data_IF_112829493712
#
_entry.id   IF_112829493712
#
_cell.length_a   1.000
_cell.length_b   1.000
_cell.length_c   1.000
_cell.angle_alpha   90.00
_cell.angle_beta   90.00
_cell.angle_gamma   90.00
#
_symmetry.space_group_name_H-M   'P 1'
#
loop_
_entity.id
_entity.type
_entity.pdbx_description
1 polymer ?
#
# COMPACT_ATOMS: atom_id res chain seq x y z
N UNK A 1 28.75 -6.77 -20.26
CA UNK A 1 27.76 -5.84 -20.63
C UNK A 1 26.76 -4.79 -20.12
N UNK A 2 26.47 -5.74 -18.50
CA UNK A 2 26.15 -5.28 -17.60
C UNK A 2 26.67 -4.10 -16.33
N UNK A 3 27.84 -4.23 -16.62
CA UNK A 3 28.41 -3.02 -15.80
C UNK A 3 28.34 -1.86 -15.91
N UNK A 4 27.86 -1.45 -17.27
CA UNK A 4 27.62 -0.15 -17.38
C UNK A 4 25.90 0.52 -16.77
N UNK A 5 25.36 -0.61 -16.17
CA UNK A 5 24.43 -0.07 -15.50
C UNK A 5 24.25 0.23 -14.06
N UNK A 6 25.10 0.60 -13.56
CA UNK A 6 25.79 1.44 -12.24
C UNK A 6 25.69 2.38 -12.50
N UNK A 7 26.02 3.64 -13.84
CA UNK A 7 25.12 4.59 -13.83
C UNK A 7 23.98 4.99 -13.44
N UNK A 8 23.19 4.26 -13.93
CA UNK A 8 22.24 5.32 -14.18
C UNK A 8 21.29 5.60 -12.60
N UNK A 9 21.95 4.42 -11.65
CA UNK A 9 21.40 4.55 -10.35
C UNK A 9 22.20 5.70 -9.31
N UNK A 10 23.28 6.54 -10.01
CA UNK A 10 24.04 7.45 -9.94
C UNK A 10 22.92 8.88 -9.98
N UNK A 11 22.26 8.83 -11.11
CA UNK A 11 21.87 9.82 -11.76
C UNK A 11 20.95 10.78 -10.62
N UNK A 12 20.14 9.63 -9.46
CA UNK A 12 19.03 10.17 -8.31
C UNK A 12 19.99 11.19 -7.51
N UNK A 13 21.21 11.26 -7.49
CA UNK A 13 22.20 11.83 -6.57
C UNK A 13 22.87 13.34 -7.39
N UNK A 14 21.72 13.64 -8.92
CA UNK A 14 22.46 14.49 -9.42
C UNK A 14 21.08 15.56 -9.36
N UNK A 15 21.28 16.37 -9.44
CA UNK A 15 19.61 17.56 -9.42
C UNK A 15 19.13 17.80 -10.55
N UNK A 16 19.13 16.79 -11.28
CA UNK A 16 18.20 16.38 -12.48
C UNK A 16 16.80 15.68 -12.36
N UNK A 17 15.37 16.85 -12.97
CA UNK A 17 14.16 16.09 -12.38
C UNK A 17 14.12 15.21 -13.48
N UNK A 18 13.25 13.97 -13.33
CA UNK A 18 12.23 12.99 -13.89
C UNK A 18 12.03 13.37 -15.15
N UNK A 19 12.29 12.94 -16.31
CA UNK A 19 11.66 12.75 -17.33
C UNK A 19 9.78 12.29 -17.00
N UNK A 20 9.02 12.92 -17.92
CA UNK A 20 7.44 13.24 -17.92
C UNK A 20 7.01 12.51 -19.11
N UNK A 21 6.02 11.97 -18.79
CA UNK A 21 5.05 11.12 -20.25
C UNK A 21 3.97 12.04 -20.46
N UNK A 22 3.57 11.65 -22.02
CA UNK A 22 2.39 12.51 -22.02
C UNK A 22 0.71 12.52 -21.14
N UNK A 23 1.02 11.40 -20.84
CA UNK A 23 -0.29 11.72 -19.10
C UNK A 23 0.24 12.41 -18.18
N UNK A 24 1.51 12.96 -17.95
CA UNK A 24 1.76 13.47 -17.06
C UNK A 24 2.79 12.74 -15.61
N UNK A 25 3.10 11.34 -15.63
CA UNK A 25 3.77 10.74 -15.21
C UNK A 25 5.13 11.38 -15.24
N UNK A 26 6.02 11.01 -14.36
CA UNK A 26 7.39 10.68 -14.22
C UNK A 26 8.20 8.85 -14.63
N UNK A 27 8.78 9.69 -15.20
CA UNK A 27 10.10 7.83 -15.33
C UNK A 27 10.95 8.27 -15.64
N UNK A 28 12.20 7.06 -15.94
CA UNK A 28 13.17 7.48 -16.25
C UNK A 28 13.61 6.87 -17.77
N UNK A 29 14.59 7.06 -18.04
CA UNK A 29 14.55 5.70 -20.00
C UNK A 29 14.59 4.30 -19.31
N UNK A 30 15.63 4.09 -18.38
CA UNK A 30 15.69 2.88 -17.38
C UNK A 30 14.53 1.85 -18.24
N UNK A 31 13.35 1.68 -18.09
CA UNK A 31 12.64 0.54 -18.34
C UNK A 31 12.83 0.55 -19.77
N UNK A 32 12.40 1.51 -20.96
CA UNK A 32 12.93 1.75 -22.00
C UNK A 32 13.94 0.99 -22.43
N UNK A 33 14.92 1.15 -22.06
CA UNK A 33 15.89 0.49 -22.38
C UNK A 33 16.52 -0.61 -22.42
N UNK A 34 15.92 -1.03 -21.27
CA UNK A 34 16.31 -2.59 -20.48
C UNK A 34 15.57 -3.14 -21.48
N UNK A 35 13.97 -3.36 -22.02
CA UNK A 35 13.23 -4.12 -22.41
C UNK A 35 13.68 -3.92 -24.09
N UNK A 36 14.15 -2.97 -24.56
CA UNK A 36 14.88 -2.70 -25.95
C UNK A 36 15.67 -3.80 -26.11
N UNK A 37 17.05 -3.80 -25.20
CA UNK A 37 18.06 -4.46 -25.29
C UNK A 37 17.50 -6.29 -25.51
N UNK A 38 16.42 -6.15 -24.12
CA UNK A 38 15.95 -7.84 -24.84
C UNK A 38 15.24 -8.07 -26.13
N UNK A 39 14.53 -7.26 -26.60
CA UNK A 39 13.95 -7.01 -27.87
C UNK A 39 14.92 -7.16 -29.02
N UNK A 40 16.13 -6.04 -28.79
CA UNK A 40 17.27 -6.71 -30.03
C UNK A 40 18.03 -7.93 -29.81
N UNK A 41 18.42 -8.45 -28.37
CA UNK A 41 19.11 -9.46 -28.25
C UNK A 41 17.87 -10.77 -29.22
N UNK A 42 16.80 -10.76 -28.83
CA UNK A 42 15.94 -11.85 -29.63
C UNK A 42 15.67 -11.85 -30.50
N UNK A 43 15.57 -10.31 -31.50
CA UNK A 43 15.58 -10.37 -32.71
C UNK A 43 17.21 -10.89 -33.21
N UNK A 44 17.95 -10.48 -32.66
CA UNK A 44 19.61 -10.92 -33.56
C UNK A 44 19.71 -12.68 -33.42
N UNK A 45 18.89 -13.30 -32.11
CA UNK A 45 18.65 -14.34 -31.97
C UNK A 45 17.97 -15.37 -33.27
N UNK A 46 16.78 -14.46 -33.63
CA UNK A 46 15.79 -14.86 -34.62
C UNK A 46 16.75 -15.04 -36.32
N UNK A 47 17.21 -14.05 -36.54
CA UNK A 47 18.52 -13.82 -37.49
C UNK A 47 19.42 -14.74 -37.87
N UNK A 48 20.07 -15.91 -36.39
CA UNK A 48 21.11 -16.72 -36.52
C UNK A 48 19.96 -18.13 -36.51
N UNK A 49 19.78 -18.17 -35.61
CA UNK A 49 18.14 -19.66 -35.41
C UNK A 49 17.02 -19.05 -34.68
N UNK A 50 15.84 -19.61 -34.87
CA UNK A 50 14.72 -19.53 -33.85
C UNK A 50 14.55 -20.45 -32.82
N UNK A 51 16.06 -21.79 -32.99
CA UNK A 51 15.74 -22.86 -31.83
C UNK A 51 16.66 -21.94 -30.77
N UNK A 52 17.50 -21.38 -31.05
CA UNK A 52 17.78 -20.75 -29.54
C UNK A 52 17.41 -19.09 -29.02
N UNK A 53 16.49 -19.05 -29.39
CA UNK A 53 15.26 -17.91 -28.89
C UNK A 53 15.07 -18.20 -27.88
N UNK A 54 14.53 -19.40 -27.09
CA UNK A 54 14.29 -19.60 -25.56
C UNK A 54 15.45 -19.37 -24.89
N UNK A 55 16.69 -20.01 -25.15
CA UNK A 55 17.65 -19.71 -24.21
C UNK A 55 18.13 -18.37 -23.84
N UNK A 56 17.73 -17.61 -24.97
CA UNK A 56 18.47 -16.19 -25.12
C UNK A 56 17.34 -15.50 -23.86
N UNK A 57 15.95 -15.76 -24.18
CA UNK A 57 14.89 -15.26 -23.46
C UNK A 57 15.29 -15.78 -21.94
N UNK A 58 15.51 -16.95 -21.74
CA UNK A 58 15.86 -16.97 -20.26
C UNK A 58 17.12 -16.39 -19.97
N UNK A 59 18.58 -16.64 -20.59
CA UNK A 59 18.99 -15.92 -19.89
C UNK A 59 18.82 -14.18 -19.46
N UNK A 60 18.62 -13.58 -20.02
CA UNK A 60 18.13 -12.16 -20.27
C UNK A 60 16.93 -12.20 -19.00
N UNK A 61 15.97 -13.07 -18.86
CA UNK A 61 15.48 -12.93 -17.48
C UNK A 61 15.60 -12.64 -16.53
N UNK A 62 17.21 -13.82 -16.30
CA UNK A 62 17.94 -14.16 -15.12
C UNK A 62 18.69 -13.24 -14.95
N UNK A 63 19.24 -12.02 -15.58
CA UNK A 63 19.65 -10.70 -16.05
C UNK A 63 19.10 -9.67 -15.40
N UNK A 64 17.76 -9.83 -15.78
CA UNK A 64 17.11 -8.90 -15.19
C UNK A 64 16.52 -9.11 -13.82
N UNK A 65 16.07 -10.35 -13.53
CA UNK A 65 16.36 -10.88 -11.96
C UNK A 65 17.25 -10.05 -11.22
N UNK A 66 18.53 -10.41 -11.47
CA UNK A 66 19.85 -9.90 -10.69
C UNK A 66 19.33 -8.42 -10.86
N UNK A 67 19.38 -7.46 -11.59
CA UNK A 67 18.99 -6.31 -12.26
C UNK A 67 18.00 -5.79 -10.83
N UNK A 68 16.41 -6.45 -11.03
CA UNK A 68 15.58 -6.21 -10.13
C UNK A 68 15.93 -5.82 -8.45
N UNK A 69 17.10 -6.65 -8.30
CA UNK A 69 17.50 -7.12 -6.98
C UNK A 69 18.74 -5.71 -6.81
N UNK A 70 19.22 -5.34 -7.25
CA UNK A 70 20.03 -4.59 -7.72
C UNK A 70 19.44 -3.37 -7.52
N UNK A 71 18.36 -2.58 -8.33
CA UNK A 71 17.54 -1.30 -8.44
C UNK A 71 17.17 -1.45 -7.51
N UNK A 72 16.20 -2.46 -6.57
CA UNK A 72 14.98 -2.23 -5.43
C UNK A 72 15.97 -1.88 -4.39
N UNK A 73 17.03 -2.57 -4.17
CA UNK A 73 18.26 -2.15 -3.01
C UNK A 73 18.96 -1.13 -3.25
N UNK A 74 19.38 -0.36 -4.55
CA UNK A 74 19.85 1.33 -4.93
C UNK A 74 18.45 2.21 -4.51
N UNK A 75 17.05 1.46 -4.25
CA UNK A 75 16.51 2.76 -4.25
C UNK A 75 16.08 2.46 -2.66
N UNK A 76 16.31 1.34 -1.75
CA UNK A 76 16.25 1.63 -0.24
C UNK A 76 17.42 2.76 0.12
N UNK A 77 18.57 2.23 -0.75
CA UNK A 77 19.83 3.12 0.18
C UNK A 77 19.79 4.66 -0.23
N UNK A 78 19.19 4.95 -1.21
CA UNK A 78 18.70 6.30 -1.92
C UNK A 78 17.72 6.80 -0.84
N UNK A 79 16.37 6.22 -0.53
CA UNK A 79 15.51 6.14 0.88
C UNK A 79 16.12 6.44 2.38
N UNK A 80 17.30 5.94 2.61
CA UNK A 80 17.76 5.99 3.61
C UNK A 80 18.45 6.88 3.80
N UNK A 81 19.60 7.44 2.71
CA UNK A 81 20.19 8.87 2.84
C UNK A 81 19.78 9.87 2.71
N UNK A 82 18.37 10.01 2.31
CA UNK A 82 17.76 10.80 2.42
C UNK A 82 16.98 11.51 4.00
N UNK A 83 16.17 10.31 4.12
CA UNK A 83 16.26 10.41 5.43
C UNK A 83 17.27 10.90 7.14
N UNK A 84 18.37 10.27 6.56
CA UNK A 84 19.94 10.84 7.12
C UNK A 84 19.72 12.43 7.12
N UNK A 85 19.71 13.08 5.84
CA UNK A 85 19.61 14.19 5.59
C UNK A 85 18.94 14.57 4.71
N UNK A 86 17.42 15.42 4.97
CA UNK A 86 16.65 15.55 4.08
C UNK A 86 16.88 17.08 3.27
N UNK A 87 18.01 17.59 3.78
CA UNK A 87 18.36 18.67 2.92
C UNK A 87 19.49 18.51 1.59
N UNK A 88 19.76 17.91 1.70
CA UNK A 88 21.18 16.91 1.05
C UNK A 88 19.89 16.60 -0.65
N UNK A 89 18.63 16.09 -0.55
CA UNK A 89 17.95 15.07 -1.45
C UNK A 89 16.61 16.10 -1.72
N UNK A 90 16.83 17.53 -2.43
CA UNK A 90 16.09 18.21 -2.58
C UNK A 90 14.43 17.45 -4.04
N UNK A 91 15.51 16.62 -4.68
CA UNK A 91 14.63 16.18 -5.86
C UNK A 91 14.02 14.84 -5.26
N UNK A 92 14.12 14.32 -4.21
CA UNK A 92 13.77 12.88 -3.66
C UNK A 92 12.34 12.36 -3.92
N UNK A 93 11.58 13.48 -3.95
CA UNK A 93 10.27 12.81 -3.77
C UNK A 93 9.89 12.84 -5.40
N UNK A 94 9.79 13.94 -6.19
CA UNK A 94 9.73 13.35 -7.84
C UNK A 94 11.05 12.46 -8.34
N UNK A 95 11.86 11.77 -7.66
CA UNK A 95 12.60 10.44 -8.02
C UNK A 95 12.12 9.55 -7.56
N UNK A 96 11.49 9.13 -6.55
CA UNK A 96 10.84 8.44 -5.70
C UNK A 96 9.88 8.18 -6.47
N UNK A 97 9.03 9.01 -7.18
CA UNK A 97 7.91 8.79 -8.18
C UNK A 97 8.44 8.01 -9.33
N UNK A 98 9.10 8.74 -9.60
CA UNK A 98 10.01 7.85 -11.19
C UNK A 98 9.78 6.50 -10.72
N UNK A 99 10.92 5.92 -9.64
CA UNK A 99 11.41 5.21 -9.40
C UNK A 99 9.82 4.10 -9.22
N UNK A 100 9.13 4.39 -8.54
CA UNK A 100 8.06 3.68 -8.70
C UNK A 100 6.91 3.46 -9.84
N UNK A 101 7.02 4.24 -10.90
CA UNK A 101 6.52 4.39 -12.05
C UNK A 101 7.58 3.22 -12.47
N UNK A 102 8.74 3.54 -12.86
CA UNK A 102 9.72 2.93 -13.75
C UNK A 102 9.70 1.13 -13.48
N UNK A 103 9.03 0.74 -12.12
CA UNK A 103 9.08 -0.62 -11.49
C UNK A 103 7.50 -1.16 -11.80
N UNK A 104 6.81 -0.48 -12.46
CA UNK A 104 5.30 -0.39 -12.79
C UNK A 104 5.79 -0.96 -14.56
N UNK A 105 6.53 0.16 -14.54
CA UNK A 105 7.07 -0.32 -16.43
C UNK A 105 7.71 -1.59 -16.34
N UNK A 106 8.21 -1.59 -15.64
CA UNK A 106 9.19 -3.07 -15.79
C UNK A 106 8.33 -4.08 -15.40
N UNK A 107 7.06 -3.87 -14.45
CA UNK A 107 6.02 -5.21 -14.33
C UNK A 107 5.26 -5.70 -15.87
N UNK A 108 4.37 -4.44 -15.96
CA UNK A 108 3.50 -4.39 -17.28
C UNK A 108 4.64 -4.35 -18.36
N UNK A 109 6.11 -4.40 -18.62
CA UNK A 109 7.16 -4.98 -19.79
C UNK A 109 7.25 -6.93 -19.56
N UNK A 110 6.86 -7.27 -18.79
CA UNK A 110 7.54 -8.72 -18.14
C UNK A 110 6.44 -9.09 -18.27
N UNK A 111 5.40 -8.74 -17.88
CA UNK A 111 3.61 -9.50 -18.51
C UNK A 111 3.90 -9.61 -20.45
N UNK A 112 4.34 -8.67 -21.02
CA UNK A 112 4.13 -8.56 -22.23
C UNK A 112 5.32 -9.64 -22.14
N UNK A 113 6.54 -9.99 -22.16
CA UNK A 113 7.49 -10.83 -21.99
C UNK A 113 6.86 -12.34 -21.78
N UNK A 114 5.81 -12.66 -20.59
CA UNK A 114 5.07 -13.76 -20.72
C UNK A 114 4.44 -14.17 -21.36
N UNK A 115 3.58 -12.96 -21.85
CA UNK A 115 2.56 -13.35 -23.05
C UNK A 115 2.79 -14.00 -24.60
N UNK A 116 4.59 -12.98 -25.14
CA UNK A 116 5.17 -13.81 -26.24
C UNK A 116 5.50 -14.86 -26.14
N UNK A 117 6.33 -15.45 -24.61
CA UNK A 117 6.61 -16.77 -24.55
C UNK A 117 5.53 -17.73 -24.38
N UNK A 118 4.65 -17.81 -24.31
CA UNK A 118 3.14 -18.27 -23.88
C UNK A 118 2.75 -18.96 -24.93
N UNK A 119 2.36 -17.39 -26.22
CA UNK A 119 2.22 -17.06 -27.42
C UNK A 119 3.19 -18.13 -28.57
N UNK A 120 4.17 -18.04 -28.64
CA UNK A 120 5.40 -18.71 -29.38
C UNK A 120 6.34 -20.17 -29.38
N UNK A 121 6.01 -20.30 -27.58
CA UNK A 121 6.64 -21.28 -27.15
C UNK A 121 5.58 -22.80 -27.76
N UNK A 122 6.36 -23.80 -27.95
CA UNK A 122 5.14 -24.97 -28.30
C UNK A 122 5.57 -25.43 -26.64
N UNK A 123 4.42 -25.84 -25.80
CA UNK A 123 4.67 -26.58 -24.93
C UNK A 123 4.89 -28.18 -24.71
N UNK A 124 6.26 -28.47 -24.71
CA UNK A 124 7.64 -29.65 -25.00
C UNK A 124 6.87 -30.20 -26.21
N UNK A 125 7.22 -29.91 -26.90
CA UNK A 125 8.13 -30.78 -28.41
C UNK A 125 9.34 -32.02 -27.53
N UNK A 126 8.95 -33.04 -27.14
CA UNK A 126 9.55 -34.56 -27.04
C UNK A 126 10.81 -34.58 -28.06
N UNK A 127 11.48 -33.93 -27.53
CA UNK A 127 13.03 -34.17 -28.40
C UNK A 127 13.56 -35.38 -28.25
N UNK A 128 12.87 -36.80 -28.97
CA UNK A 128 14.07 -37.98 -28.81
C UNK A 128 15.14 -37.67 -28.67
N UNK A 129 15.85 -38.06 -27.73
CA UNK A 129 17.05 -37.83 -27.43
C UNK A 129 18.15 -36.55 -27.74
N UNK A 130 18.70 -36.29 -26.61
CA UNK A 130 20.08 -36.01 -26.62
C UNK A 130 20.82 -34.74 -26.80
N UNK A 131 20.28 -33.05 -27.22
CA UNK A 131 20.62 -32.36 -26.87
C UNK A 131 21.07 -31.98 -25.43
N UNK A 132 21.89 -31.86 -24.71
CA UNK A 132 22.13 -30.96 -23.16
C UNK A 132 21.64 -29.36 -23.61
N UNK A 133 20.79 -28.96 -23.24
CA UNK A 133 20.60 -27.46 -23.48
C UNK A 133 19.50 -26.75 -24.27
N UNK A 134 18.18 -27.75 -24.40
CA UNK A 134 16.59 -27.42 -24.09
C UNK A 134 16.75 -25.88 -22.91
N UNK A 135 16.11 -24.95 -23.02
CA UNK A 135 15.10 -24.66 -22.03
C UNK A 135 13.62 -25.29 -21.80
N UNK A 136 13.54 -25.40 -20.51
CA UNK A 136 11.96 -25.82 -20.14
C UNK A 136 10.85 -24.50 -20.54
N UNK A 137 9.90 -24.45 -20.79
CA UNK A 137 9.22 -23.62 -20.95
C UNK A 137 8.56 -23.30 -19.85
N UNK A 138 8.10 -24.00 -18.96
CA UNK A 138 7.38 -24.02 -17.57
C UNK A 138 8.62 -23.39 -16.56
N UNK A 139 9.65 -23.80 -16.84
CA UNK A 139 10.68 -23.54 -15.80
C UNK A 139 10.78 -21.72 -16.43
N UNK A 140 10.90 -21.83 -17.63
CA UNK A 140 11.06 -20.05 -18.35
C UNK A 140 9.70 -19.27 -17.51
N UNK A 141 8.63 -19.56 -17.66
CA UNK A 141 7.51 -18.53 -17.39
C UNK A 141 7.36 -18.59 -15.80
N UNK A 142 7.94 -20.04 -14.60
CA UNK A 142 8.02 -19.83 -13.36
C UNK A 142 9.11 -18.22 -12.88
N UNK A 143 10.41 -18.47 -13.92
CA UNK A 143 11.22 -17.71 -13.59
C UNK A 143 10.61 -16.07 -14.15
N UNK A 144 9.87 -15.81 -15.30
CA UNK A 144 9.38 -14.67 -15.39
C UNK A 144 8.23 -14.29 -13.91
N UNK A 145 7.43 -15.06 -13.71
CA UNK A 145 6.42 -14.89 -12.72
C UNK A 145 7.35 -14.36 -11.29
N UNK A 146 8.82 -14.51 -11.19
CA UNK A 146 9.63 -14.56 -9.96
C UNK A 146 9.79 -12.76 -10.46
N UNK A 147 10.66 -12.65 -11.72
CA UNK A 147 10.87 -11.42 -12.27
C UNK A 147 9.92 -10.42 -11.90
N UNK A 148 8.60 -10.75 -12.29
CA UNK A 148 7.54 -9.62 -11.93
C UNK A 148 7.11 -9.90 -10.66
N UNK A 149 7.12 -10.51 -9.47
CA UNK A 149 7.29 -10.27 -8.43
C UNK A 149 8.21 -9.43 -8.14
N UNK A 150 9.61 -9.74 -8.21
CA UNK A 150 10.43 -8.71 -8.29
C UNK A 150 10.58 -6.89 -8.07
N UNK A 151 9.91 -6.74 -9.23
CA UNK A 151 9.43 -5.63 -9.55
C UNK A 151 8.44 -5.04 -8.73
N UNK A 152 7.48 -5.97 -8.62
CA UNK A 152 6.61 -5.31 -7.71
C UNK A 152 6.82 -5.03 -6.14
N UNK A 153 7.78 -5.28 -5.82
CA UNK A 153 8.05 -5.53 -4.88
C UNK A 153 9.13 -4.03 -4.33
N UNK A 154 9.85 -3.58 -5.45
CA UNK A 154 10.57 -2.40 -6.10
C UNK A 154 9.48 -1.52 -5.72
N UNK A 155 8.28 -1.46 -6.58
CA UNK A 155 7.27 -0.48 -6.87
C UNK A 155 6.87 -0.36 -5.40
N UNK A 156 6.18 -1.15 -4.56
CA UNK A 156 5.70 -1.30 -3.16
C UNK A 156 7.28 -0.61 -2.01
N UNK A 157 8.15 -0.92 -2.24
CA UNK A 157 9.23 0.07 -2.14
C UNK A 157 9.27 1.47 -1.71
N UNK A 158 9.14 1.68 -3.12
CA UNK A 158 9.20 2.95 -3.22
C UNK A 158 7.95 3.82 -3.08
N UNK A 159 6.73 2.95 -3.42
CA UNK A 159 5.52 3.60 -2.68
C UNK A 159 5.73 4.25 -1.03
N UNK A 160 6.29 2.96 -0.41
CA UNK A 160 6.22 2.71 1.07
C UNK A 160 7.40 4.09 1.36
N UNK A 161 8.42 4.02 0.73
CA UNK A 161 9.06 5.46 0.99
C UNK A 161 8.24 6.85 0.69
N UNK A 162 7.52 7.09 -0.18
CA UNK A 162 6.72 8.32 -0.33
C UNK A 162 5.90 8.41 0.85
N UNK A 163 5.42 7.12 1.50
CA UNK A 163 4.25 6.98 2.85
C UNK A 163 5.01 7.13 3.92
N UNK A 164 6.03 7.08 3.97
CA UNK A 164 7.10 7.47 5.29
C UNK A 164 7.81 9.10 5.21
N UNK A 165 7.73 9.48 4.13
CA UNK A 165 8.09 11.05 3.86
C UNK A 165 6.77 11.51 4.50
N UNK A 166 5.86 11.56 4.06
CA UNK A 166 4.22 12.01 4.53
C UNK A 166 3.91 12.10 5.92
N UNK A 167 4.41 10.48 6.21
CA UNK A 167 4.34 10.04 7.56
C UNK A 167 5.06 10.52 8.72
N UNK A 168 6.23 10.71 8.05
CA UNK A 168 7.37 11.32 9.67
C UNK A 168 6.69 13.34 9.53
N UNK A 169 6.50 13.84 8.47
CA UNK A 169 5.74 15.21 8.69
C UNK A 169 4.46 15.59 9.38
N UNK A 170 3.51 14.61 9.38
CA UNK A 170 2.13 13.80 10.42
C UNK A 170 2.35 13.62 11.84
N UNK A 171 3.87 12.94 11.81
CA UNK A 171 3.97 12.13 13.22
C UNK A 171 3.61 13.46 14.29
N UNK A 172 3.84 14.28 14.40
CA UNK A 172 3.50 15.05 16.09
C UNK A 172 2.00 15.14 15.69
N UNK A 173 1.29 15.46 14.94
CA UNK A 173 -0.02 15.75 15.24
C UNK A 173 -0.84 14.56 15.04
N UNK A 174 -0.30 13.03 14.46
CA UNK A 174 -0.72 11.92 14.77
C UNK A 174 -0.65 11.60 16.24
N UNK A 175 0.67 12.16 17.18
CA UNK A 175 0.14 11.60 18.47
C UNK A 175 -0.38 12.76 19.04
N UNK A 176 -1.13 13.55 18.25
CA UNK A 176 -2.07 14.68 19.31
C UNK A 176 -3.66 13.84 19.28
N UNK A 177 -3.67 12.81 18.73
CA UNK A 177 -4.87 12.20 18.71
C UNK A 177 -5.41 11.36 19.32
N UNK A 178 -6.84 11.53 20.15
CA UNK A 178 -6.80 10.97 21.12
C UNK A 178 -6.54 11.63 22.56
N UNK A 179 -5.95 12.97 22.49
CA UNK A 179 -5.35 13.04 23.98
C UNK A 179 -5.78 14.04 24.31
N UNK A 180 -5.59 14.96 25.51
CA UNK A 180 -6.08 16.14 26.15
C UNK A 180 -6.81 17.27 25.46
N UNK A 181 -5.34 17.14 24.22
CA UNK A 181 -5.64 18.68 23.39
C UNK A 181 -6.43 18.33 22.51
N UNK A 182 -6.31 17.11 22.00
CA UNK A 182 -7.92 17.01 20.87
C UNK A 182 -8.80 16.47 21.54
N UNK A 183 -8.79 16.71 22.81
CA UNK A 183 -10.75 16.56 23.52
C UNK A 183 -10.82 18.02 23.94
N UNK A 184 -9.91 18.68 24.00
CA UNK A 184 -10.13 20.73 24.07
C UNK A 184 -9.97 21.42 22.68
N UNK A 185 -10.15 20.63 21.43
CA UNK A 185 -10.08 21.50 20.27
C UNK A 185 -9.32 21.56 19.26
N UNK A 186 -8.05 21.09 19.83
CA UNK A 186 -6.73 20.85 18.99
C UNK A 186 -7.20 20.82 17.60
N UNK A 187 -5.82 21.39 16.31
CA UNK A 187 -6.35 21.18 15.22
C UNK A 187 -5.56 20.13 14.46
N UNK A 188 -5.28 19.00 15.22
CA UNK A 188 -4.34 18.54 14.43
C UNK A 188 -4.55 17.36 13.55
N UNK A 189 -6.07 17.02 13.64
CA UNK A 189 -6.56 16.25 12.10
C UNK A 189 -6.49 17.14 10.91
N UNK A 190 -6.87 18.95 10.94
CA UNK A 190 -6.67 20.11 9.75
C UNK A 190 -5.15 20.00 9.63
N UNK A 191 -3.97 19.84 10.26
CA UNK A 191 -3.04 20.12 9.97
C UNK A 191 -2.89 18.55 8.84
N UNK A 192 -3.36 17.01 9.44
CA UNK A 192 -2.78 16.29 8.45
C UNK A 192 -3.95 16.15 7.11
N UNK A 193 -4.61 16.40 7.52
CA UNK A 193 -5.73 16.90 6.00
C UNK A 193 -5.00 17.99 4.92
N UNK A 194 -4.15 18.95 5.69
CA UNK A 194 -3.80 19.95 4.98
C UNK A 194 -2.44 19.25 4.26
N UNK A 195 -1.76 18.93 5.08
CA UNK A 195 -0.35 17.50 4.60
C UNK A 195 -0.84 16.54 3.61
N UNK A 196 -1.50 15.79 3.89
CA UNK A 196 -1.87 14.61 2.81
C UNK A 196 -2.81 15.58 1.27
N UNK A 197 -3.09 17.17 1.72
CA UNK A 197 -3.62 17.60 0.47
C UNK A 197 -2.03 18.06 -0.50
N UNK A 198 -1.49 18.95 0.22
CA UNK A 198 -0.11 19.53 -0.21
C UNK A 198 0.85 18.35 -0.70
N UNK A 199 0.91 16.87 -0.28
CA UNK A 199 1.77 15.43 -0.88
C UNK A 199 0.86 14.95 -2.07
N UNK A 200 -0.73 15.23 -1.87
CA UNK A 200 -1.17 14.75 -2.84
C UNK A 200 -0.49 15.52 -4.49
N UNK A 201 -0.95 16.87 -4.51
CA UNK A 201 -0.80 17.57 -5.24
C UNK A 201 0.66 17.76 -5.84
N UNK A 202 1.97 17.01 -5.36
CA UNK A 202 3.28 16.81 -5.65
C UNK A 202 3.62 15.60 -6.22
N UNK A 203 2.39 14.63 -5.66
CA UNK A 203 2.54 12.54 -6.04
C UNK A 203 1.51 12.57 -7.45
N UNK A 204 0.82 13.90 -8.00
CA UNK A 204 -0.02 14.09 -9.39
C UNK A 204 0.96 13.39 -10.38
N UNK A 205 2.06 12.87 -10.51
CA UNK A 205 2.89 12.66 -11.24
C UNK A 205 3.17 10.72 -11.04
N UNK A 206 2.21 10.38 -9.97
CA UNK A 206 2.38 9.31 -10.10
C UNK A 206 1.08 8.14 -10.47
N UNK A 207 1.23 6.71 -10.90
CA UNK A 207 0.22 6.09 -11.93
C UNK A 207 -0.72 5.90 -10.66
N UNK A 208 -2.28 6.30 -11.55
CA UNK A 208 -3.15 5.98 -10.57
C UNK A 208 -2.90 5.28 -9.71
N UNK A 209 -3.12 3.49 -10.56
CA UNK A 209 -3.42 2.79 -9.37
C UNK A 209 -2.09 2.76 -8.14
N UNK A 210 -0.92 3.02 -8.33
CA UNK A 210 0.21 3.55 -7.30
C UNK A 210 -0.45 4.03 -6.41
N UNK A 211 -1.16 5.31 -6.38
CA UNK A 211 -1.53 6.80 -6.04
C UNK A 211 -2.71 6.15 -5.18
N UNK A 212 -4.04 5.23 -5.57
CA UNK A 212 -4.71 4.61 -4.54
C UNK A 212 -4.08 3.75 -3.65
N UNK A 213 -2.98 2.96 -4.10
CA UNK A 213 -2.48 2.17 -3.06
C UNK A 213 -1.95 3.31 -1.37
N UNK A 214 -1.02 4.39 -1.86
CA UNK A 214 -0.64 5.45 -1.24
C UNK A 214 -1.60 5.50 -0.05
N UNK A 215 -2.60 6.37 -1.00
CA UNK A 215 -4.15 6.83 -0.23
C UNK A 215 -4.90 5.59 0.80
N UNK A 216 -4.72 4.63 0.62
CA UNK A 216 -5.18 3.60 1.26
C UNK A 216 -4.39 2.90 1.91
N UNK A 217 -3.04 3.00 1.99
CA UNK A 217 -1.91 3.25 3.02
C UNK A 217 -2.15 4.61 4.27
N UNK A 218 -2.29 5.82 3.53
CA UNK A 218 -2.66 7.07 4.47
C UNK A 218 -3.77 6.84 5.33
N UNK A 219 -5.09 6.03 4.81
CA UNK A 219 -5.92 5.97 5.32
C UNK A 219 -5.63 4.78 6.92
N UNK A 220 -5.25 3.95 6.60
CA UNK A 220 -4.74 2.72 7.60
C UNK A 220 -3.79 3.75 8.34
N UNK A 221 -3.23 4.24 8.15
CA UNK A 221 -2.49 5.07 8.91
C UNK A 221 -2.85 5.99 9.90
N UNK A 222 -3.77 6.72 9.38
CA UNK A 222 -4.56 8.13 10.31
C UNK A 222 -5.73 6.80 11.22
N UNK A 223 -6.07 5.99 10.62
CA UNK A 223 -7.27 5.18 11.70
C UNK A 223 -6.08 4.49 12.35
N UNK A 224 -5.64 4.11 12.21
CA UNK A 224 -4.43 3.12 12.95
C UNK A 224 -3.98 3.47 14.60
N UNK A 225 -3.95 5.14 14.11
CA UNK A 225 -3.46 5.91 15.29
C UNK A 225 -4.67 6.31 15.95
N UNK A 226 -6.08 6.60 15.34
CA UNK A 226 -7.28 6.61 16.76
C UNK A 226 -7.35 5.17 17.28
N UNK A 227 -7.03 3.90 16.56
CA UNK A 227 -7.24 2.67 17.24
C UNK A 227 -6.14 2.55 18.28
N UNK A 228 -5.01 2.72 17.90
CA UNK A 228 -3.58 2.60 18.55
C UNK A 228 -4.12 3.17 19.74
N UNK A 229 -4.33 5.19 19.91
CA UNK A 229 -4.57 5.93 21.01
C UNK A 229 -5.73 4.92 22.03
N UNK A 230 -6.88 4.70 21.86
CA UNK A 230 -7.79 4.17 22.28
C UNK A 230 -7.38 2.34 22.98
N UNK A 231 -6.73 2.15 22.41
CA UNK A 231 -5.92 0.32 22.86
C UNK A 231 -5.13 0.99 24.44
N UNK A 232 -4.55 1.86 23.44
CA UNK A 232 -3.17 2.54 24.85
C UNK A 232 -4.00 3.36 25.65
N UNK A 233 -5.44 4.45 25.99
CA UNK A 233 -6.17 5.19 26.64
C UNK A 233 -5.15 6.53 26.89
N UNK A 234 -5.15 6.82 25.96
CA UNK A 234 -4.70 8.05 25.26
C UNK A 234 -5.09 9.08 26.35
N UNK A 235 -7.27 8.96 26.30
CA UNK A 235 -7.81 9.46 27.28
C UNK A 235 -9.36 8.75 27.47
N UNK A 236 -10.07 9.28 28.77
CA UNK A 236 -10.95 8.22 28.54
C UNK A 236 -12.06 9.59 29.62
N UNK A 237 -12.68 9.36 29.33
CA UNK A 237 -14.38 9.87 29.77
C UNK A 237 -15.06 9.79 30.40
N UNK A 238 -15.63 10.74 31.95
CA UNK A 238 -16.46 10.20 33.15
C UNK A 238 -17.61 11.06 33.02
N UNK A 239 -17.93 11.58 32.19
CA UNK A 239 -19.47 11.95 32.44
C UNK A 239 -20.06 11.67 30.33
N UNK A 240 -21.37 12.26 30.78
CA UNK A 240 -22.09 12.27 29.47
C UNK A 240 -21.59 13.13 28.49
N UNK A 241 -21.42 14.37 29.25
CA UNK A 241 -20.90 15.25 28.32
C UNK A 241 -19.89 14.99 27.67
N UNK A 242 -18.79 15.07 28.35
CA UNK A 242 -17.00 14.49 27.91
C UNK A 242 -17.11 13.76 26.42
N UNK A 243 -18.62 12.03 26.55
CA UNK A 243 -18.45 11.35 25.59
C UNK A 243 -19.15 11.77 24.40
N UNK A 244 -20.27 12.46 25.01
CA UNK A 244 -20.85 13.15 23.82
C UNK A 244 -20.24 14.27 22.98
N UNK A 245 -19.59 15.13 23.58
CA UNK A 245 -18.27 16.06 22.22
C UNK A 245 -17.31 15.32 21.83
N UNK A 246 -16.84 14.00 22.50
CA UNK A 246 -15.78 13.61 21.56
C UNK A 246 -16.40 12.45 20.68
N UNK A 247 -17.23 12.12 20.82
CA UNK A 247 -18.07 11.03 19.98
C UNK A 247 -18.90 12.06 18.51
N UNK A 248 -19.02 13.21 18.53
CA UNK A 248 -19.23 14.95 17.98
C UNK A 248 -17.93 14.62 17.20
N UNK A 249 -17.07 14.66 17.64
CA UNK A 249 -15.88 14.80 17.36
C UNK A 249 -15.25 14.18 16.34
N UNK A 250 -15.47 12.78 16.54
CA UNK A 250 -15.18 11.65 15.98
C UNK A 250 -15.81 11.34 14.68
N UNK A 251 -17.29 12.50 14.68
CA UNK A 251 -17.94 12.15 13.78
C UNK A 251 -17.39 13.46 13.04
N UNK A 252 -17.24 14.20 13.09
CA UNK A 252 -17.19 15.52 12.66
C UNK A 252 -15.36 15.02 11.39
N UNK A 253 -14.44 14.86 12.37
CA UNK A 253 -13.11 13.88 12.02
C UNK A 253 -13.11 13.27 10.97
N UNK A 254 -14.53 12.02 11.26
CA UNK A 254 -14.44 11.07 10.23
C UNK A 254 -15.07 11.68 9.12
N UNK A 255 -15.94 12.67 8.90
CA UNK A 255 -16.56 13.28 7.39
C UNK A 255 -15.82 14.03 6.68
N UNK A 256 -14.70 14.97 7.22
CA UNK A 256 -13.55 16.06 7.21
C UNK A 256 -12.58 14.47 5.98
N UNK A 257 -12.37 13.54 6.61
CA UNK A 257 -11.37 12.69 6.24
C UNK A 257 -11.71 12.16 5.08
N UNK A 258 -12.94 11.86 5.20
CA UNK A 258 -13.41 10.84 4.09
C UNK A 258 -14.05 11.45 3.13
N UNK A 259 -14.24 12.60 3.02
CA UNK A 259 -14.39 14.02 1.48
C UNK A 259 -12.82 14.35 1.74
N UNK A 260 -11.94 14.18 1.96
CA UNK A 260 -10.58 15.01 2.05
C UNK A 260 -10.33 13.60 0.82
N UNK A 261 -10.17 12.15 1.10
CA UNK A 261 -10.28 10.83 0.32
C UNK A 261 -10.82 10.51 -1.11
N UNK A 262 -12.32 11.10 -0.94
CA UNK A 262 -13.56 10.88 -1.96
C UNK A 262 -12.92 12.13 -3.04
N UNK A 263 -12.43 13.18 -2.95
CA UNK A 263 -11.68 14.13 -3.42
C UNK A 263 -10.51 14.16 -4.24
N UNK A 264 -9.75 13.13 -4.06
CA UNK A 264 -8.29 13.32 -4.24
C UNK A 264 -8.83 11.52 -5.68
N UNK A 265 -9.87 10.84 -4.74
CA UNK A 265 -10.15 9.44 -5.81
C UNK A 265 -11.29 10.00 -6.94
N UNK A 266 -11.35 11.87 -7.03
CA UNK A 266 -12.43 11.62 -8.13
C UNK A 266 -12.03 11.78 -9.73
N UNK A 267 -12.58 10.88 -9.98
CA UNK A 267 -12.37 10.45 -11.56
C UNK A 267 -10.92 9.36 -11.77
N UNK A 268 -10.92 8.61 -10.85
CA UNK A 268 -9.88 7.61 -11.08
C UNK A 268 -10.75 6.59 -11.31
N UNK A 269 -10.76 5.75 -12.26
CA UNK A 269 -11.67 4.33 -12.66
C UNK A 269 -11.03 3.08 -11.53
N UNK A 270 -11.08 3.14 -10.46
CA UNK A 270 -10.52 2.73 -9.61
C UNK A 270 -11.02 2.10 -8.83
N UNK A 271 -11.44 1.01 -7.77
CA UNK A 271 -12.25 0.69 -6.53
C UNK A 271 -11.55 0.83 -6.00
N UNK A 272 -12.03 1.79 -4.65
CA UNK A 272 -11.78 2.49 -3.26
C UNK A 272 -12.56 2.08 -2.12
N UNK A 273 -11.66 1.81 -1.42
CA UNK A 273 -12.67 1.06 -0.15
C UNK A 273 -12.16 2.42 0.88
N UNK A 274 -13.39 3.27 1.48
CA UNK A 274 -13.66 4.13 2.36
C UNK A 274 -13.33 3.34 3.89
N UNK A 275 -12.81 3.83 4.78
CA UNK A 275 -12.36 3.31 6.07
C UNK A 275 -12.96 4.01 7.20
N UNK A 276 -13.24 5.07 6.95
CA UNK A 276 -13.54 6.28 7.90
C UNK A 276 -14.65 5.91 8.99
N UNK A 277 -15.47 5.23 8.41
CA UNK A 277 -16.62 4.62 8.81
C UNK A 277 -16.43 3.62 10.27
N UNK A 278 -15.64 3.49 10.37
CA UNK A 278 -15.10 2.56 11.98
C UNK A 278 -15.12 3.78 13.24
N UNK A 279 -15.29 5.10 13.36
CA UNK A 279 -15.22 6.13 13.51
C UNK A 279 -16.35 6.92 14.45
N UNK A 280 -17.18 7.02 13.32
CA UNK A 280 -18.66 7.20 13.50
C UNK A 280 -19.42 5.64 14.50
N UNK A 281 -19.03 4.97 14.03
CA UNK A 281 -19.36 3.63 15.14
C UNK A 281 -18.93 3.56 16.41
N UNK A 282 -17.73 3.61 16.32
CA UNK A 282 -16.90 4.09 18.14
C UNK A 282 -17.53 4.82 18.34
N UNK A 283 -17.99 6.16 17.68
CA UNK A 283 -18.41 7.45 18.60
C UNK A 283 -20.08 6.70 19.22
N UNK A 284 -21.18 6.16 18.43
CA UNK A 284 -22.10 5.26 18.94
C UNK A 284 -21.83 4.67 20.28
N UNK A 285 -21.26 4.06 20.67
CA UNK A 285 -20.74 3.18 21.22
C UNK A 285 -20.56 4.18 22.81
N UNK A 286 -19.56 5.16 22.07
CA UNK A 286 -19.17 6.59 23.39
C UNK A 286 -20.10 7.07 23.73
N UNK A 287 -21.10 7.47 22.89
CA UNK A 287 -22.29 8.35 23.23
C UNK A 287 -23.77 7.71 23.72
N UNK A 288 -23.86 6.53 23.46
CA UNK A 288 -24.99 5.86 24.28
C UNK A 288 -24.89 6.43 25.62
N UNK A 289 -26.28 6.72 26.14
CA UNK A 289 -26.63 7.39 27.38
C UNK A 289 -26.68 6.26 28.21
N UNK A 290 -27.95 5.15 27.72
CA UNK A 290 -27.99 4.03 28.53
C UNK A 290 -27.25 3.31 28.98
N UNK A 291 -26.23 2.83 29.81
CA UNK A 291 -25.68 1.89 30.08
C UNK A 291 -26.52 0.05 29.88
N UNK A 292 -27.71 0.10 30.23
CA UNK A 292 -28.21 -0.92 29.72
C UNK A 292 -28.77 -1.44 28.33
N UNK A 293 -28.56 -0.92 27.37
CA UNK A 293 -27.87 -1.24 25.89
C UNK A 293 -26.69 -1.31 25.09
N UNK A 294 -25.93 -1.20 26.15
CA UNK A 294 -24.17 -0.99 26.16
C UNK A 294 -24.19 -2.36 25.12
N UNK A 295 -24.66 -3.63 25.40
CA UNK A 295 -24.20 -4.70 24.94
C UNK A 295 -24.87 -4.80 23.15
N UNK A 296 -26.09 -3.89 23.23
CA UNK A 296 -26.85 -4.23 21.96
C UNK A 296 -25.65 -3.32 21.29
N UNK A 297 -25.14 -2.20 21.20
CA UNK A 297 -24.80 -1.37 20.47
C UNK A 297 -23.26 -1.84 20.50
N UNK A 298 -22.92 -2.40 21.42
CA UNK A 298 -21.25 -2.78 20.81
C UNK A 298 -21.43 -3.90 20.22
N UNK A 299 -22.73 -5.15 19.95
CA UNK A 299 -22.89 -6.36 19.44
C UNK A 299 -23.27 -5.06 17.86
N UNK A 300 -23.90 -4.34 17.30
CA UNK A 300 -23.90 -3.38 16.34
C UNK A 300 -22.61 -3.17 16.07
N UNK A 301 -21.79 -2.67 16.39
CA UNK A 301 -20.74 -2.53 15.94
C UNK A 301 -19.59 -3.80 15.00
N UNK A 302 -19.89 -4.68 16.01
CA UNK A 302 -19.20 -5.89 15.88
C UNK A 302 -19.73 -6.46 14.56
N UNK A 303 -21.12 -6.44 14.28
CA UNK A 303 -21.85 -6.96 13.06
C UNK A 303 -21.08 -6.46 11.88
N UNK A 304 -21.37 -4.62 12.19
CA UNK A 304 -20.26 -3.72 10.89
C UNK A 304 -19.16 -3.89 11.02
N UNK A 305 -18.06 -4.42 11.80
CA UNK A 305 -17.00 -4.57 11.47
C UNK A 305 -16.49 -6.06 12.75
N UNK A 306 -16.44 -7.19 11.73
CA UNK A 306 -16.90 -8.46 12.46
C UNK A 306 -15.21 -9.01 12.53
N UNK A 307 -14.32 -8.17 11.98
CA UNK A 307 -12.87 -7.90 12.43
C UNK A 307 -12.31 -7.54 13.36
N UNK A 308 -13.16 -7.23 13.90
CA UNK A 308 -12.60 -6.33 15.28
C UNK A 308 -12.10 -7.16 16.42
N UNK A 309 -11.21 -6.99 17.41
CA UNK A 309 -10.55 -7.61 18.41
C UNK A 309 -11.38 -7.58 19.21
N UNK A 310 -10.72 -8.83 20.44
CA UNK A 310 -11.25 -8.62 22.29
C UNK A 310 -10.84 -7.38 22.47
N UNK A 311 -9.40 -6.85 22.29
CA UNK A 311 -8.91 -6.23 23.05
C UNK A 311 -8.87 -4.72 22.45
N UNK A 312 -9.51 -4.49 21.02
CA UNK A 312 -9.92 -3.51 20.50
C UNK A 312 -11.07 -3.23 21.11
N UNK A 313 -12.57 -3.67 21.01
CA UNK A 313 -13.54 -3.86 21.31
C UNK A 313 -13.70 -3.96 23.46
N UNK A 314 -12.91 -4.20 23.42
CA UNK A 314 -13.05 -4.09 25.42
C UNK A 314 -12.05 -2.55 25.38
N UNK A 315 -11.00 -1.95 24.65
CA UNK A 315 -10.56 -1.09 25.28
C UNK A 315 -11.88 0.34 24.21
N UNK A 316 -12.60 0.13 23.87
CA UNK A 316 -13.29 1.15 23.21
C UNK A 316 -14.14 1.06 24.06
N UNK A 317 -15.39 -0.14 24.96
CA UNK A 317 -15.77 0.32 25.93
C UNK A 317 -15.29 0.62 27.04
N UNK A 318 -14.19 0.64 27.21
CA UNK A 318 -13.68 1.33 28.77
C UNK A 318 -13.34 2.94 28.38
N UNK A 319 -13.61 3.73 27.25
CA UNK A 319 -13.91 4.76 26.92
C UNK A 319 -14.26 5.29 27.87
N UNK A 320 -15.80 4.79 28.34
CA UNK A 320 -16.68 5.66 28.57
C UNK A 320 -16.95 5.48 30.56
N UNK A 321 -15.68 4.99 31.16
CA UNK A 321 -15.19 5.05 32.37
C UNK A 321 -16.32 4.51 33.67
N UNK A 322 -17.82 4.31 32.72
CA UNK A 322 -18.92 3.54 33.63
C UNK A 322 -18.94 2.35 33.45
N UNK A 323 -17.69 1.68 32.94
CA UNK A 323 -17.82 -0.11 32.98
C UNK A 323 -16.29 -0.83 33.58
N UNK A 324 -16.19 -1.27 34.23
CA UNK A 324 -14.90 -1.47 34.92
C UNK A 324 -14.02 -2.66 33.86
N UNK A 325 -12.70 -2.52 33.96
CA UNK A 325 -11.80 -3.00 32.90
C UNK A 325 -12.00 -4.93 32.33
N UNK A 326 -12.78 -5.76 34.09
CA UNK A 326 -13.36 -6.77 33.67
C UNK A 326 -14.35 -7.21 33.10
N UNK A 327 -15.23 -6.67 33.63
CA UNK A 327 -16.74 -5.96 32.47
C UNK A 327 -16.42 -5.97 31.35
N UNK A 328 -15.65 -4.94 31.37
CA UNK A 328 -15.58 -5.04 29.73
C UNK A 328 -15.33 -5.72 28.73
N UNK A 329 -14.05 -6.71 29.29
CA UNK A 329 -13.49 -7.29 28.72
C UNK A 329 -14.44 -8.58 28.48
N UNK A 330 -14.61 -9.40 29.66
CA UNK A 330 -16.32 -10.36 29.89
C UNK A 330 -16.86 -9.78 28.69
N UNK A 331 -17.88 -8.48 28.53
CA UNK A 331 -18.56 -8.55 27.59
C UNK A 331 -18.17 -8.49 26.15
N UNK A 332 -16.76 -8.06 26.02
CA UNK A 332 -16.14 -8.35 24.21
C UNK A 332 -16.05 -9.30 24.10
N UNK A 333 -15.85 -10.35 24.97
CA UNK A 333 -15.55 -11.63 24.68
C UNK A 333 -16.64 -12.67 24.40
N UNK A 334 -17.80 -12.17 25.31
CA UNK A 334 -19.22 -12.54 25.15
C UNK A 334 -20.02 -12.00 23.94
N UNK A 335 -20.14 -10.79 23.36
CA UNK A 335 -20.41 -10.45 22.17
C UNK A 335 -19.38 -10.68 21.00
N UNK A 336 -17.92 -11.29 21.03
CA UNK A 336 -17.13 -11.77 19.98
C UNK A 336 -17.75 -12.93 19.40
N UNK A 337 -17.84 -13.90 20.82
CA UNK A 337 -18.28 -15.08 20.81
C UNK A 337 -19.89 -15.71 19.85
N UNK A 338 -20.44 -14.67 19.89
CA UNK A 338 -21.98 -14.56 19.80
C UNK A 338 -21.94 -14.49 18.29
N UNK A 339 -20.83 -13.48 17.97
CA UNK A 339 -20.95 -12.79 16.32
C UNK A 339 -20.06 -13.93 16.05
N UNK A 340 -19.62 -14.96 16.02
CA UNK A 340 -18.22 -15.81 15.48
C UNK A 340 -18.50 -16.27 14.43
N UNK A 341 -19.79 -16.50 13.94
CA UNK A 341 -20.24 -16.87 12.42
C UNK A 341 -20.55 -16.05 12.18
N UNK A 342 -20.45 -14.67 12.11
CA UNK A 342 -20.71 -13.53 11.38
C UNK A 342 -19.70 -13.51 10.20
N UNK A 343 -19.94 -13.35 8.67
CA UNK A 343 -19.47 -13.48 7.59
C UNK A 343 -18.17 -12.34 8.03
N UNK A 344 -16.99 -12.59 7.87
CA UNK A 344 -15.68 -11.71 7.98
C UNK A 344 -15.89 -10.45 6.88
N UNK A 345 -15.34 -9.15 7.20
CA UNK A 345 -15.13 -7.81 6.75
C UNK A 345 -14.27 -8.58 5.25
N UNK A 346 -14.62 -7.10 4.50
CA UNK A 346 -13.50 -7.50 3.25
C UNK A 346 -12.00 -7.84 3.20
N UNK A 347 -11.54 -7.46 2.88
CA UNK A 347 -9.41 -7.60 2.85
C UNK A 347 -9.00 -6.37 3.78
N UNK A 348 -9.79 -5.07 3.52
CA UNK A 348 -8.93 -3.67 3.69
C UNK A 348 -9.58 -3.92 5.42
N UNK A 349 -10.60 -4.44 5.83
CA UNK A 349 -10.92 -4.16 7.13
C UNK A 349 -10.43 -5.21 7.66
N UNK A 350 -10.26 -6.45 7.74
CA UNK A 350 -9.24 -7.25 7.99
C UNK A 350 -7.83 -6.96 8.24
N UNK A 351 -7.54 -6.28 7.35
CA UNK A 351 -5.91 -5.31 7.53
C UNK A 351 -6.06 -4.78 8.65
N UNK A 352 -7.05 -3.88 8.42
CA UNK A 352 -6.93 -3.09 9.87
C UNK A 352 -7.03 -3.24 11.19
N UNK A 353 -7.37 -4.06 11.22
CA UNK A 353 -7.83 -4.91 13.08
C UNK A 353 -6.54 -5.68 13.31
N UNK A 354 -6.01 -6.65 12.39
CA UNK A 354 -4.80 -6.86 12.14
C UNK A 354 -3.51 -6.33 12.26
N UNK A 355 -3.41 -4.88 12.19
CA UNK A 355 -2.02 -4.10 11.95
C UNK A 355 -1.74 -4.11 12.90
N UNK A 356 -2.15 -3.84 14.77
CA UNK A 356 -1.78 -3.99 15.73
C UNK A 356 -1.13 -4.94 16.38
N UNK A 357 -1.03 -5.90 15.91
CA UNK A 357 0.06 -7.51 16.30
C UNK A 357 1.35 -7.18 15.99
N UNK A 358 1.96 -6.53 15.67
CA UNK A 358 3.20 -6.75 15.23
C UNK A 358 3.90 -5.57 13.97
N UNK A 359 4.30 -4.54 14.68
CA UNK A 359 4.98 -2.94 13.90
C UNK A 359 6.11 -3.91 13.13
N UNK A 360 6.33 -4.22 11.68
CA UNK A 360 7.00 -4.25 11.26
C UNK A 360 6.75 -5.67 9.96
N UNK A 361 6.03 -6.36 10.42
CA UNK A 361 5.73 -7.48 9.59
C UNK A 361 4.58 -7.67 8.50
N UNK A 362 3.62 -7.10 8.70
CA UNK A 362 2.40 -6.88 7.56
C UNK A 362 1.78 -6.03 6.93
N UNK A 363 2.48 -5.42 6.27
CA UNK A 363 2.43 -4.28 4.93
C UNK A 363 1.90 -5.18 3.48
N UNK A 364 1.89 -6.41 3.90
CA UNK A 364 2.32 -7.42 3.09
C UNK A 364 1.64 -7.58 1.82
N UNK A 365 0.04 -7.74 2.06
CA UNK A 365 -0.87 -8.34 1.45
C UNK A 365 -1.78 -7.44 0.74
N UNK A 366 -1.26 -6.72 0.17
CA UNK A 366 -2.17 -5.61 -0.81
C UNK A 366 -1.34 -5.77 -1.80
N UNK A 367 -2.16 -6.63 -2.68
CA UNK A 367 -1.39 -7.15 -3.53
C UNK A 367 -1.45 -5.64 -5.10
N UNK A 368 -0.65 -5.55 -5.52
CA UNK A 368 -0.49 -5.04 -6.74
C UNK A 368 -0.74 -5.06 -7.98
N UNK A 369 -0.49 -7.04 -7.82
CA UNK A 369 -1.29 -7.78 -9.00
C UNK A 369 -2.44 -7.68 -9.51
N UNK A 370 -3.52 -7.62 -7.70
CA UNK A 370 -4.93 -7.53 -8.01
C UNK A 370 -5.43 -6.05 -8.53
N UNK A 371 -4.67 -5.18 -8.09
CA UNK A 371 -4.86 -3.80 -8.72
C UNK A 371 -4.71 -3.19 -10.22
N UNK A 372 -3.37 -3.78 -10.58
CA UNK A 372 -3.19 -3.98 -11.97
C UNK A 372 -3.87 -4.97 -13.13
N UNK A 373 -4.82 -6.06 -12.36
CA UNK A 373 -5.40 -6.97 -12.91
C UNK A 373 -7.36 -5.96 -13.29
N UNK A 374 -7.38 -5.17 -12.76
CA UNK A 374 -8.39 -4.62 -12.83
C UNK A 374 -8.96 -3.70 -14.35
N UNK A 375 -8.80 -3.49 -15.21
CA UNK A 375 -9.22 -2.96 -16.05
C UNK A 375 -8.44 -2.86 -17.80
N UNK A 376 -8.34 -3.97 -18.14
CA UNK A 376 -8.24 -3.72 -20.11
C UNK A 376 -8.53 -5.10 -20.52
N UNK A 377 -9.60 -6.04 -20.01
CA UNK A 377 -9.76 -7.34 -20.38
C UNK A 377 -11.17 -7.53 -20.67
N UNK A 378 -11.97 -6.63 -20.63
CA UNK A 378 -13.21 -6.56 -21.07
C UNK A 378 -13.60 -5.70 -22.01
N UNK A 379 -13.35 -6.11 -23.08
CA UNK A 379 -14.11 -5.71 -24.43
C UNK A 379 -13.32 -5.87 -25.44
N UNK A 380 -13.58 -7.42 -26.26
CA UNK A 380 -13.23 -7.80 -27.51
C UNK A 380 -13.75 -9.00 -27.77
#
# INVERSE_FOLDING_TARGET
>A
MMEHNFRYFQDWYKTVHPEQDSSGYYYTALPAILFQMVEDQVQLAKEISADIVPNVVFVNVEELLALAGRYKDAAIAYKNKHFEDRSRFELFTPITIAMANNFDICVDSTDKVKKHVRLTMETDMATPRGAAGGVNRQELLEKIDQLKLKWSAGCQTAETSLLEEISQDMAPHLAEIMTKKWASGGGALETICATIADYHMDYKHLRPHIMCVLLMDLQYKVLGEYLKAIENRRITFANFDERNAAADRLKQEARRMESLFKTMTQGVNIEFEYLMDVLPALADVLSLRDKGLLALEVSGLVRKFPDITVDHLSAIIQLREDTGRADARSLAEEIIQQNKYHPKGNAAFVKLFQSGKSEEKRLRDFDFASLTLGGLSRLS
#
